data_IF_993507689102
#
_entry.id   IF_993507689102
#
_cell.length_a   1.000
_cell.length_b   1.000
_cell.length_c   1.000
_cell.angle_alpha   90.00
_cell.angle_beta   90.00
_cell.angle_gamma   90.00
#
_symmetry.space_group_name_H-M   'P 1'
#
loop_
_entity.id
_entity.type
_entity.pdbx_description
1 polymer ?
#
# COMPACT_ATOMS: atom_id res chain seq x y z
N UNK A 1 -12.08 19.71 25.14
CA UNK A 1 -12.85 19.06 23.77
C UNK A 1 -12.15 17.72 23.23
N UNK A 2 -13.02 17.35 23.12
CA UNK A 2 -12.92 15.72 22.54
C UNK A 2 -12.08 15.18 21.54
N UNK A 3 -11.45 14.14 21.76
CA UNK A 3 -10.33 13.30 20.86
C UNK A 3 -10.66 12.92 19.62
N UNK A 4 -10.07 13.17 19.12
CA UNK A 4 -10.62 12.58 17.18
C UNK A 4 -10.43 11.12 17.64
N UNK A 5 -11.74 10.19 17.50
CA UNK A 5 -12.04 8.93 17.58
C UNK A 5 -12.05 8.65 15.98
N UNK A 6 -11.45 8.79 14.81
CA UNK A 6 -11.72 9.14 13.18
C UNK A 6 -11.42 7.49 12.75
N UNK A 7 -9.92 7.20 13.31
CA UNK A 7 -9.23 6.35 12.99
C UNK A 7 -9.18 4.76 13.08
N UNK A 8 -9.58 4.08 13.96
CA UNK A 8 -10.08 3.18 14.84
C UNK A 8 -10.85 2.34 14.30
N UNK A 9 -11.88 2.86 13.46
CA UNK A 9 -13.66 2.07 13.44
C UNK A 9 -13.11 1.55 12.17
N UNK A 10 -12.06 2.57 11.16
CA UNK A 10 -12.16 2.55 9.36
C UNK A 10 -10.87 1.69 9.09
N UNK A 11 -10.25 1.60 10.02
CA UNK A 11 -9.05 0.53 10.24
C UNK A 11 -9.33 -0.66 10.38
N UNK A 12 -10.68 -1.10 11.13
CA UNK A 12 -10.64 -2.47 11.04
C UNK A 12 -11.71 -2.77 10.15
N UNK A 13 -13.06 -2.27 9.22
CA UNK A 13 -13.28 -2.33 7.87
C UNK A 13 -12.04 -2.79 6.93
N UNK A 14 -11.55 -2.16 7.08
CA UNK A 14 -9.91 -2.15 5.85
C UNK A 14 -9.71 -3.42 6.06
N UNK A 15 -9.39 -3.77 7.21
CA UNK A 15 -8.81 -5.48 7.62
C UNK A 15 -9.59 -6.44 7.26
N UNK A 16 -11.00 -6.13 7.52
CA UNK A 16 -11.83 -7.10 7.67
C UNK A 16 -12.02 -7.36 5.96
N UNK A 17 -12.21 -6.55 5.32
CA UNK A 17 -12.35 -6.62 3.54
C UNK A 17 -11.14 -7.50 3.05
N UNK A 18 -9.80 -6.80 3.67
CA UNK A 18 -8.62 -7.35 2.83
C UNK A 18 -8.58 -8.30 3.34
N UNK A 19 -9.03 -8.51 4.65
CA UNK A 19 -9.14 -10.17 4.96
C UNK A 19 -10.05 -11.16 4.39
N UNK A 20 -11.32 -10.79 3.72
CA UNK A 20 -12.49 -11.44 2.82
C UNK A 20 -11.63 -11.61 1.42
N UNK A 21 -11.01 -10.96 1.03
CA UNK A 21 -10.40 -10.75 -0.01
C UNK A 21 -9.19 -11.47 -0.07
N UNK A 22 -8.47 -11.55 0.84
CA UNK A 22 -7.42 -12.07 0.65
C UNK A 22 -6.49 -12.92 1.96
N UNK A 23 -7.61 -13.02 2.63
CA UNK A 23 -7.34 -13.83 3.80
C UNK A 23 -7.04 -15.13 3.88
N UNK A 24 -7.42 -15.64 2.55
CA UNK A 24 -7.30 -17.15 1.99
C UNK A 24 -5.80 -17.07 1.94
N UNK A 25 -5.09 -16.01 1.69
CA UNK A 25 -3.68 -16.17 1.38
C UNK A 25 -2.78 -16.32 2.47
N UNK A 26 -1.83 -17.02 2.91
CA UNK A 26 -0.75 -17.41 3.72
C UNK A 26 0.42 -15.49 4.03
N UNK A 27 0.19 -15.08 3.02
CA UNK A 27 0.98 -13.66 3.43
C UNK A 27 0.01 -12.84 4.00
N UNK A 28 -1.11 -12.76 3.56
CA UNK A 28 -2.07 -11.82 4.88
C UNK A 28 -1.81 -12.70 6.24
N UNK A 29 -2.35 -13.84 6.40
CA UNK A 29 -2.41 -14.09 7.68
C UNK A 29 -0.68 -13.92 8.20
N UNK A 30 0.14 -14.22 7.77
CA UNK A 30 1.69 -14.07 7.89
C UNK A 30 1.90 -12.41 8.68
N UNK A 31 1.36 -11.26 7.58
CA UNK A 31 1.38 -9.75 7.43
C UNK A 31 0.60 -9.76 8.84
N UNK A 32 -0.43 -9.92 9.04
CA UNK A 32 -1.30 -9.57 10.53
C UNK A 32 -1.01 -9.96 11.81
N UNK A 33 -0.12 -11.34 11.77
CA UNK A 33 0.41 -11.70 12.66
C UNK A 33 1.70 -11.03 13.19
N UNK A 34 2.72 -10.74 12.24
CA UNK A 34 3.65 -9.98 12.38
C UNK A 34 3.08 -8.22 12.78
N UNK A 35 2.19 -7.75 12.00
CA UNK A 35 1.91 -6.26 12.33
C UNK A 35 1.44 -6.46 13.66
N UNK A 36 0.29 -7.84 14.08
CA UNK A 36 -0.11 -7.75 15.23
C UNK A 36 0.73 -8.05 16.56
N UNK A 37 1.99 -8.21 16.68
CA UNK A 37 3.07 -8.48 17.26
C UNK A 37 3.64 -6.86 17.16
N UNK A 38 3.95 -6.17 16.64
CA UNK A 38 4.32 -4.87 17.07
C UNK A 38 4.05 -4.08 18.18
N UNK A 39 4.29 -3.52 18.46
CA UNK A 39 4.14 -3.03 19.72
C UNK A 39 3.66 -1.14 19.22
N UNK A 40 2.60 -0.50 19.91
CA UNK A 40 1.75 0.89 19.68
C UNK A 40 3.38 1.54 19.19
N UNK A 41 4.55 1.75 19.70
CA UNK A 41 5.13 2.84 18.96
C UNK A 41 5.78 2.79 18.05
N UNK A 42 5.91 0.81 17.24
CA UNK A 42 6.21 0.67 15.97
C UNK A 42 5.02 0.92 15.15
N UNK A 43 4.19 0.58 15.42
CA UNK A 43 3.23 1.15 14.58
C UNK A 43 2.93 2.53 14.54
N UNK A 44 3.07 3.43 15.11
CA UNK A 44 3.39 4.81 15.03
C UNK A 44 4.54 5.02 13.94
N UNK A 45 5.68 4.72 14.53
CA UNK A 45 6.42 5.01 13.73
C UNK A 45 6.17 4.33 12.09
N UNK A 46 5.92 3.18 12.25
CA UNK A 46 5.50 3.05 10.61
C UNK A 46 4.53 3.73 9.93
N UNK A 47 3.26 4.08 10.73
CA UNK A 47 2.63 5.05 10.30
C UNK A 47 3.18 6.36 9.58
N UNK A 48 3.89 6.93 10.34
CA UNK A 48 4.99 8.55 10.39
C UNK A 48 5.90 8.02 8.58
N UNK A 49 6.32 6.65 8.54
CA UNK A 49 7.19 6.63 7.23
C UNK A 49 6.36 6.64 6.31
N UNK A 50 4.96 5.70 6.58
CA UNK A 50 3.98 5.96 5.55
C UNK A 50 3.45 6.85 5.21
N UNK A 51 3.38 7.82 5.82
CA UNK A 51 3.01 9.45 5.66
C UNK A 51 3.89 9.81 4.60
N UNK A 52 5.27 10.15 4.98
CA UNK A 52 5.86 10.94 4.57
C UNK A 52 6.66 10.31 3.11
N UNK A 53 6.38 8.87 3.15
CA UNK A 53 6.20 8.02 1.61
C UNK A 53 5.21 8.30 1.29
N UNK A 54 4.00 8.39 0.99
CA UNK A 54 2.89 8.78 0.36
C UNK A 54 3.16 10.03 0.12
N UNK A 55 3.71 11.01 0.65
CA UNK A 55 3.92 12.57 0.35
C UNK A 55 4.53 12.40 -0.50
N UNK A 56 6.02 11.79 -0.63
CA UNK A 56 6.87 12.31 -1.51
C UNK A 56 6.62 11.56 -2.77
N UNK A 57 5.57 10.15 -2.71
CA UNK A 57 5.02 9.42 -3.99
C UNK A 57 4.12 10.51 -4.97
N UNK A 58 3.22 11.69 -3.69
CA UNK A 58 2.35 12.50 -4.33
C UNK A 58 2.92 13.45 -5.03
N UNK A 59 4.17 14.14 -4.45
CA UNK A 59 5.21 15.12 -5.25
C UNK A 59 6.03 14.57 -6.10
N UNK A 60 6.05 12.94 -6.53
CA UNK A 60 7.04 12.57 -7.83
C UNK A 60 5.78 11.98 -8.77
N UNK A 61 4.85 12.05 -8.51
CA UNK A 61 3.77 11.48 -9.51
C UNK A 61 3.45 12.37 -10.30
N UNK A 62 3.94 13.79 -10.62
CA UNK A 62 3.89 14.97 -11.82
C UNK A 62 5.32 13.62 -12.86
N UNK A 63 5.87 13.32 -12.26
CA UNK A 63 7.23 13.05 -13.43
C UNK A 63 6.37 11.47 -14.11
N UNK A 64 5.49 10.96 -13.60
CA UNK A 64 4.96 9.76 -14.44
C UNK A 64 4.47 8.62 -13.63
N UNK A 65 3.64 7.64 -13.96
CA UNK A 65 3.81 6.48 -12.96
C UNK A 65 5.20 5.14 -13.39
N UNK A 66 5.77 5.44 -14.59
CA UNK A 66 7.22 4.73 -15.20
C UNK A 66 7.98 5.39 -15.15
N UNK A 67 8.41 6.51 -14.10
CA UNK A 67 9.32 7.27 -14.45
C UNK A 67 10.59 6.33 -13.29
N UNK A 68 12.04 6.48 -13.41
CA UNK A 68 12.74 6.15 -12.54
C UNK A 68 12.57 6.24 -11.19
N UNK A 69 12.49 7.47 -10.91
CA UNK A 69 12.19 7.99 -9.24
C UNK A 69 10.91 6.87 -9.11
N UNK A 70 9.93 7.42 -9.21
CA UNK A 70 8.30 6.46 -9.07
C UNK A 70 8.41 5.01 -9.28
N UNK A 71 9.95 4.19 -10.03
CA UNK A 71 9.84 3.09 -9.87
C UNK A 71 10.91 2.50 -9.05
N UNK A 72 11.58 3.09 -8.51
CA UNK A 72 12.38 3.13 -7.41
C UNK A 72 11.53 3.46 -5.63
N UNK A 73 10.79 4.34 -5.75
CA UNK A 73 9.78 4.89 -4.87
C UNK A 73 8.83 2.81 -4.13
N UNK A 74 8.04 2.48 -6.01
CA UNK A 74 7.35 1.52 -5.67
C UNK A 74 8.24 0.45 -5.35
N UNK A 75 9.48 0.02 -5.72
CA UNK A 75 10.59 -0.90 -5.28
C UNK A 75 10.76 -0.77 -3.87
N UNK A 76 11.06 0.23 -3.30
CA UNK A 76 10.78 0.65 -1.89
C UNK A 76 9.54 -0.42 -1.03
N UNK A 77 8.86 0.04 -1.81
CA UNK A 77 7.59 -0.05 -0.98
C UNK A 77 7.09 -1.94 -1.20
N UNK A 78 7.25 -2.49 -1.93
CA UNK A 78 7.52 -3.86 -2.68
C UNK A 78 8.63 -4.31 -1.51
N UNK A 79 9.87 -3.88 -1.13
CA UNK A 79 10.50 -4.27 -0.06
C UNK A 79 10.06 -4.07 0.97
N UNK A 80 9.43 -3.04 1.36
CA UNK A 80 8.71 -3.04 2.73
C UNK A 80 7.93 -3.87 3.05
N UNK A 81 6.83 -4.79 2.15
CA UNK A 81 6.25 -5.82 2.64
C UNK A 81 6.83 -7.04 2.79
N UNK A 82 7.98 -7.02 2.66
CA UNK A 82 8.93 -8.46 2.89
C UNK A 82 9.10 -8.75 4.85
N UNK A 83 8.88 -7.01 5.43
CA UNK A 83 9.25 -7.45 6.76
C UNK A 83 7.71 -7.75 7.27
N UNK A 84 6.69 -7.69 6.92
CA UNK A 84 5.15 -8.45 7.23
C UNK A 84 5.58 -9.79 6.25
N UNK A 85 5.14 -9.90 5.16
CA UNK A 85 4.80 -11.43 4.32
C UNK A 85 6.22 -11.75 3.50
N UNK A 86 6.53 -12.66 2.17
CA UNK A 86 7.12 -12.36 1.39
C UNK A 86 5.71 -12.40 0.11
N UNK A 87 6.41 -10.92 -0.44
CA UNK A 87 5.29 -11.00 -1.05
C UNK A 87 5.98 -11.08 -2.39
N UNK A 88 5.26 -11.64 -3.42
CA UNK A 88 4.76 -12.33 -4.83
C UNK A 88 4.28 -11.46 -5.69
N UNK A 89 4.63 -11.53 -7.14
CA UNK A 89 4.67 -10.28 -8.21
C UNK A 89 3.12 -10.71 -8.24
N UNK A 90 2.16 -11.55 -8.64
CA UNK A 90 0.57 -11.94 -8.83
C UNK A 90 0.14 -11.07 -7.49
N UNK A 91 0.30 -11.19 -6.31
CA UNK A 91 -0.23 -10.24 -5.32
C UNK A 91 -0.07 -9.15 -5.32
N UNK A 92 1.05 -8.76 -5.63
CA UNK A 92 1.13 -7.52 -5.66
C UNK A 92 0.65 -6.21 -6.66
N UNK A 93 0.18 -7.77 -7.62
CA UNK A 93 -0.23 -7.03 -9.51
C UNK A 93 -2.11 -6.78 -8.74
N UNK A 94 -2.74 -8.09 -8.36
CA UNK A 94 -3.76 -7.57 -7.16
C UNK A 94 -3.64 -6.91 -6.33
N UNK A 95 -2.77 -6.28 -5.34
CA UNK A 95 -2.71 -4.89 -4.60
C UNK A 95 -3.37 -3.82 -5.68
N UNK A 96 -2.66 -3.67 -6.61
CA UNK A 96 -2.52 -2.38 -7.39
C UNK A 96 -3.99 -2.12 -7.79
N UNK A 97 -4.95 -3.72 -8.39
CA UNK A 97 -5.66 -3.08 -8.88
C UNK A 97 -6.98 -2.67 -7.79
N UNK A 98 -6.99 -3.23 -6.15
CA UNK A 98 -7.80 -3.06 -5.72
C UNK A 98 -7.72 -1.49 -5.23
N UNK A 99 -6.70 -0.96 -5.35
CA UNK A 99 -6.50 0.73 -5.27
C UNK A 99 -7.25 1.16 -5.90
N UNK A 100 -7.44 1.05 -7.48
CA UNK A 100 -8.49 1.78 -7.73
C UNK A 100 -10.01 1.11 -8.31
N UNK A 101 -10.18 -0.33 -8.07
CA UNK A 101 -11.22 -0.76 -7.56
C UNK A 101 -12.32 -0.82 -6.50
N UNK A 102 -11.07 -0.25 -5.64
CA UNK A 102 -12.29 0.05 -4.22
C UNK A 102 -12.10 1.87 -3.87
N UNK A 103 -13.47 2.45 -4.18
CA UNK A 103 -13.75 4.03 -4.27
C UNK A 103 -12.85 4.93 -2.81
N UNK A 104 -12.93 4.38 -1.82
CA UNK A 104 -12.71 4.34 -0.05
C UNK A 104 -10.95 4.32 -0.69
N UNK A 105 -10.28 3.24 -0.87
CA UNK A 105 -8.86 3.10 -1.02
C UNK A 105 -8.50 4.63 -2.10
N UNK A 106 -9.26 4.62 -3.31
CA UNK A 106 -9.03 5.71 -4.23
C UNK A 106 -9.28 6.98 -3.29
N UNK A 107 -10.38 7.15 -2.73
CA UNK A 107 -10.60 8.68 -1.95
C UNK A 107 -9.47 8.92 -1.12
N UNK A 108 -8.90 7.53 -0.31
CA UNK A 108 -7.71 7.51 0.77
C UNK A 108 -6.28 8.63 -0.04
N UNK A 109 -6.18 7.98 -0.87
CA UNK A 109 -4.71 8.47 -2.19
C UNK A 109 -5.27 9.84 -2.52
N UNK A 110 -6.30 10.10 -2.96
CA UNK A 110 -7.05 11.12 -3.48
C UNK A 110 -6.87 12.55 -2.41
N UNK A 111 -7.02 12.10 -1.29
CA UNK A 111 -6.59 12.94 -0.22
C UNK A 111 -4.98 13.56 -0.16
N UNK A 112 -4.33 13.20 -0.69
CA UNK A 112 -2.58 13.51 -1.17
C UNK A 112 -2.72 14.20 -2.32
N UNK A 113 -2.83 13.68 -2.92
CA UNK A 113 -3.05 14.31 -4.65
C UNK A 113 -3.82 13.59 -5.65
N UNK A 114 -4.71 14.54 -7.01
CA UNK A 114 -5.30 13.60 -7.29
C UNK A 114 -4.91 13.12 -8.34
N UNK A 115 -5.67 11.84 -8.54
CA UNK A 115 -5.09 11.00 -9.38
C UNK A 115 -4.50 10.08 -8.83
N UNK A 116 -3.67 10.03 -7.98
CA UNK A 116 -2.33 9.74 -7.01
C UNK A 116 -2.89 8.00 -6.79
N UNK A 117 -4.41 7.38 -6.37
CA UNK A 117 -4.04 6.09 -6.65
C UNK A 117 -4.48 5.32 -8.36
N UNK A 118 -4.92 6.05 -9.25
CA UNK A 118 -4.41 5.54 -10.39
C UNK A 118 -2.96 5.53 -10.92
N UNK A 119 -1.93 6.66 -10.66
CA UNK A 119 -0.82 6.50 -10.41
C UNK A 119 0.09 5.82 -10.09
N UNK A 120 -0.44 5.28 -8.36
CA UNK A 120 0.08 4.07 -8.14
C UNK A 120 0.04 2.99 -8.57
N UNK A 121 -1.70 2.44 -8.55
CA UNK A 121 -2.04 1.41 -9.81
C UNK A 121 -1.32 0.92 -11.00
N UNK A 122 -1.13 2.25 -11.75
CA UNK A 122 0.00 1.99 -13.10
C UNK A 122 1.51 1.84 -12.90
N UNK A 123 1.85 2.26 -11.73
CA UNK A 123 3.34 2.41 -11.44
C UNK A 123 3.68 0.88 -10.63
N UNK A 124 2.80 0.16 -9.48
CA UNK A 124 2.46 -1.06 -9.27
C UNK A 124 2.84 -1.85 -10.58
N UNK A 125 1.82 -2.04 -11.71
CA UNK A 125 1.87 -2.78 -12.25
C UNK A 125 2.73 -2.86 -13.21
N UNK A 126 2.98 -1.66 -13.25
CA UNK A 126 4.78 -1.77 -14.64
C UNK A 126 5.19 -2.33 -14.05
N UNK A 127 5.76 -2.15 -12.50
CA UNK A 127 6.70 -3.11 -11.85
C UNK A 127 6.83 -4.42 -11.47
N UNK A 128 5.51 -5.57 -11.88
CA UNK A 128 5.44 -6.48 -11.89
C UNK A 128 5.20 -7.12 -13.16
N UNK A 129 5.07 -6.10 -14.34
CA UNK A 129 5.34 -6.53 -15.63
C UNK A 129 6.46 -6.41 -16.10
N UNK A 130 7.40 -5.11 -15.75
CA UNK A 130 9.06 -5.33 -15.87
C UNK A 130 9.89 -6.30 -14.67
N UNK A 131 9.41 -7.01 -14.27
CA UNK A 131 10.10 -7.97 -13.37
C UNK A 131 9.62 -9.69 -13.79
N UNK A 132 8.11 -9.79 -14.47
CA UNK A 132 7.94 -10.72 -14.94
C UNK A 132 8.19 -10.84 -16.77
N UNK A 133 8.72 -9.61 -17.43
CA UNK A 133 9.70 -9.96 -18.39
C UNK A 133 10.59 -10.14 -18.55
N UNK A 134 11.23 -9.88 -17.31
CA UNK A 134 12.82 -10.44 -17.55
C UNK A 134 12.90 -11.86 -16.87
N UNK A 135 11.74 -12.85 -17.50
CA UNK A 135 11.89 -14.46 -17.17
C UNK A 135 11.89 -15.03 -18.42
#
# INVERSE_FOLDING_TARGET
>A
MPYNNFSTEKEDQYAQEAKERWGNTEAYKQSQERYGKLTKAEKEEMKVDADIWMKHVASQMLHGATSAIMQELIAQHYNSLRAFYEPNLEMYRGLAEMYVADTRFKAYYEKYAVGLAQVMHDAMLHYVDTRTAKK
#
